data_IF_733824618329
#
_entry.id   IF_733824618329
#
_cell.length_a   1.000
_cell.length_b   1.000
_cell.length_c   1.000
_cell.angle_alpha   90.00
_cell.angle_beta   90.00
_cell.angle_gamma   90.00
#
_symmetry.space_group_name_H-M   'P 1'
#
loop_
_entity.id
_entity.type
_entity.pdbx_description
1 polymer ?
#
# COMPACT_ATOMS: atom_id res chain seq x y z
N UNK A 1 -14.28 36.55 12.63
CA UNK A 1 -13.24 37.74 11.97
C UNK A 1 -11.98 37.43 12.39
N UNK A 2 -11.51 36.68 10.67
CA UNK A 2 -10.13 36.23 11.33
C UNK A 2 -9.00 37.01 11.89
N UNK A 3 -8.02 36.65 12.56
CA UNK A 3 -7.15 37.20 13.31
C UNK A 3 -6.49 38.39 12.48
N UNK A 4 -6.39 38.13 11.13
CA UNK A 4 -5.22 38.72 10.00
C UNK A 4 -6.39 39.82 9.30
N UNK A 5 -7.96 40.14 9.81
CA UNK A 5 -7.76 40.80 8.89
C UNK A 5 -8.08 42.28 9.96
N UNK A 6 -7.84 42.38 11.31
CA UNK A 6 -7.76 43.24 12.08
C UNK A 6 -5.99 43.78 12.65
N UNK A 7 -5.19 42.80 11.43
CA UNK A 7 -3.62 42.96 11.75
C UNK A 7 -2.88 44.16 11.19
N UNK A 8 -2.03 44.78 11.76
CA UNK A 8 -1.60 46.16 10.82
C UNK A 8 -0.48 45.53 9.97
N UNK A 9 -0.19 46.75 8.78
CA UNK A 9 0.41 46.37 7.75
C UNK A 9 1.14 45.54 7.98
N UNK A 10 2.17 45.96 8.89
CA UNK A 10 3.26 46.23 9.44
C UNK A 10 3.47 44.33 10.05
N UNK A 11 2.03 43.74 10.75
CA UNK A 11 2.43 42.33 11.24
C UNK A 11 2.07 41.55 10.18
N UNK A 12 1.18 42.43 9.05
CA UNK A 12 1.17 40.86 8.23
C UNK A 12 1.90 41.12 7.06
N UNK A 13 3.36 41.71 6.78
CA UNK A 13 4.25 41.97 6.43
C UNK A 13 5.13 40.49 6.87
N UNK A 14 5.60 40.75 8.36
CA UNK A 14 6.24 39.85 9.33
C UNK A 14 5.81 38.53 9.11
N UNK A 15 4.46 38.18 9.47
CA UNK A 15 3.98 37.13 8.96
C UNK A 15 3.54 36.45 7.80
N UNK A 16 3.68 37.07 6.95
CA UNK A 16 3.96 36.82 5.24
C UNK A 16 5.80 36.12 5.50
N UNK A 17 6.19 37.13 5.58
CA UNK A 17 7.89 36.44 6.05
C UNK A 17 8.21 35.58 6.53
N UNK A 18 7.50 35.18 7.89
CA UNK A 18 8.00 33.68 8.60
C UNK A 18 6.67 32.92 7.65
N UNK A 19 5.66 32.86 7.62
CA UNK A 19 5.09 32.06 6.86
C UNK A 19 6.04 31.56 5.16
N UNK A 20 6.77 32.34 4.86
CA UNK A 20 7.13 31.77 3.22
C UNK A 20 8.58 31.49 3.93
N UNK A 21 9.20 31.44 5.49
CA UNK A 21 10.46 31.10 5.05
C UNK A 21 10.27 29.60 6.27
N UNK A 22 9.11 29.22 6.84
CA UNK A 22 8.94 28.25 7.09
C UNK A 22 7.84 27.51 6.30
N UNK A 23 6.86 27.48 5.51
CA UNK A 23 6.19 26.83 4.58
C UNK A 23 6.89 26.52 3.48
N UNK A 24 7.83 27.87 2.42
CA UNK A 24 7.58 27.44 1.32
C UNK A 24 8.89 26.53 0.57
N UNK A 25 10.16 26.05 2.40
CA UNK A 25 10.66 24.06 1.50
C UNK A 25 10.16 23.62 1.55
N UNK A 26 8.87 23.69 2.43
CA UNK A 26 8.22 22.21 2.62
C UNK A 26 7.01 22.21 1.32
N UNK A 27 6.57 23.10 1.23
CA UNK A 27 5.56 23.10 -0.36
C UNK A 27 6.66 23.00 -1.58
N UNK A 28 7.90 23.49 -1.78
CA UNK A 28 8.64 23.52 -2.62
C UNK A 28 8.98 21.81 -2.69
N UNK A 29 9.55 21.05 -1.94
CA UNK A 29 10.12 19.65 -1.71
C UNK A 29 8.46 18.91 -2.36
N UNK A 30 7.10 18.79 -1.67
CA UNK A 30 6.48 18.27 -1.86
C UNK A 30 5.69 18.86 -3.59
N UNK A 31 5.95 19.67 -3.92
CA UNK A 31 5.83 20.04 -5.28
C UNK A 31 6.76 19.72 -6.28
N UNK A 32 8.37 18.84 -6.04
CA UNK A 32 8.76 18.86 -6.74
C UNK A 32 8.67 16.65 -6.40
N UNK A 33 8.21 16.70 -5.50
CA UNK A 33 8.06 15.01 -5.48
C UNK A 33 6.80 14.49 -6.38
N UNK A 34 5.58 15.64 -6.51
CA UNK A 34 4.52 14.87 -7.35
C UNK A 34 5.34 15.66 -8.74
N UNK A 35 6.06 16.51 -8.98
CA UNK A 35 6.59 16.90 -10.42
C UNK A 35 7.10 15.35 -10.95
N UNK A 36 8.28 15.31 -9.76
CA UNK A 36 8.66 13.81 -10.48
C UNK A 36 7.94 12.59 -11.09
N UNK A 37 6.57 12.50 -10.15
CA UNK A 37 5.53 11.33 -10.59
C UNK A 37 5.10 11.25 -11.25
N UNK A 38 4.26 12.58 -11.63
CA UNK A 38 3.41 12.87 -12.63
C UNK A 38 4.27 12.96 -13.99
N UNK A 39 5.35 13.69 -14.40
CA UNK A 39 6.17 13.94 -15.60
C UNK A 39 7.36 13.52 -15.67
N UNK A 40 8.09 12.66 -15.15
CA UNK A 40 9.26 11.43 -14.95
C UNK A 40 10.53 12.40 -14.44
N UNK A 41 11.38 11.71 -14.77
CA UNK A 41 12.98 11.91 -14.00
C UNK A 41 13.38 13.56 -14.79
N UNK A 42 13.68 13.33 -16.19
CA UNK A 42 13.70 14.19 -16.91
C UNK A 42 13.60 15.92 -16.78
N UNK A 43 11.80 15.47 -15.84
CA UNK A 43 11.50 16.94 -15.58
C UNK A 43 11.91 17.91 -14.49
N UNK A 44 12.61 17.09 -13.35
CA UNK A 44 13.90 17.30 -12.40
C UNK A 44 14.61 18.08 -13.04
N UNK A 45 15.44 17.77 -13.79
CA UNK A 45 16.74 18.32 -14.56
C UNK A 45 16.44 19.91 -15.16
N UNK A 46 14.99 19.27 -15.89
CA UNK A 46 14.35 20.93 -16.60
C UNK A 46 14.24 21.94 -15.53
N UNK A 47 13.52 20.86 -14.66
CA UNK A 47 13.43 21.85 -13.48
C UNK A 47 14.70 22.71 -12.62
N UNK A 48 15.49 22.15 -12.04
CA UNK A 48 17.28 22.59 -11.81
C UNK A 48 17.33 23.78 -12.49
N UNK A 49 18.08 23.51 -13.72
CA UNK A 49 18.16 24.10 -14.47
C UNK A 49 17.32 25.35 -15.02
N UNK A 50 16.43 25.62 -15.35
CA UNK A 50 15.23 26.81 -15.23
C UNK A 50 15.30 27.45 -14.06
N UNK A 51 16.07 27.09 -12.92
CA UNK A 51 15.80 27.75 -11.44
C UNK A 51 16.83 28.28 -11.29
N UNK A 52 18.08 27.45 -11.70
CA UNK A 52 19.62 28.08 -11.49
C UNK A 52 19.42 29.24 -12.66
N UNK A 53 19.07 29.58 -14.21
CA UNK A 53 19.17 30.48 -14.68
C UNK A 53 18.59 31.58 -14.53
N UNK A 54 17.34 31.31 -13.27
CA UNK A 54 16.55 32.29 -13.03
C UNK A 54 17.19 33.10 -11.82
N UNK A 55 17.95 32.52 -11.18
CA UNK A 55 18.72 32.74 -9.63
C UNK A 55 19.93 33.80 -10.13
N UNK A 56 20.93 33.25 -11.01
CA UNK A 56 21.80 33.97 -11.55
C UNK A 56 21.16 35.27 -12.78
N UNK A 57 20.50 35.16 -12.76
CA UNK A 57 19.97 35.83 -14.02
C UNK A 57 18.93 37.41 -12.61
N UNK A 58 18.98 37.07 -11.44
CA UNK A 58 18.11 38.16 -11.04
C UNK A 58 19.08 38.75 -10.18
N UNK A 59 19.07 40.43 -10.30
CA UNK A 59 19.67 41.63 -9.70
C UNK A 59 19.41 42.01 -8.48
N UNK A 60 20.25 42.30 -7.62
CA UNK A 60 20.11 42.89 -6.76
C UNK A 60 21.07 43.67 -6.04
N UNK A 61 21.57 44.93 -5.28
CA UNK A 61 22.19 45.71 -5.24
C UNK A 61 22.67 45.35 -3.82
N UNK A 62 22.46 44.89 -3.27
CA UNK A 62 22.90 44.18 -1.93
C UNK A 62 24.53 43.81 -2.03
N UNK A 63 25.33 43.89 -1.33
CA UNK A 63 27.05 43.49 -1.05
C UNK A 63 27.03 41.70 -1.25
N UNK A 64 26.16 41.09 -0.50
CA UNK A 64 26.19 39.92 -0.65
C UNK A 64 25.37 38.84 -0.92
N UNK A 65 24.08 39.73 -1.97
CA UNK A 65 23.32 39.56 -3.41
C UNK A 65 24.07 37.87 -4.17
N UNK A 66 25.43 37.96 -4.62
CA UNK A 66 26.03 36.56 -5.21
C UNK A 66 26.25 35.70 -4.38
N UNK A 67 26.91 35.80 -2.75
CA UNK A 67 26.37 34.79 -1.71
C UNK A 67 25.26 33.93 -1.61
N UNK A 68 24.31 34.46 -1.41
CA UNK A 68 22.83 34.75 -1.41
C UNK A 68 22.46 33.71 -2.53
N UNK A 69 22.91 34.20 -3.71
CA UNK A 69 22.67 33.25 -4.86
C UNK A 69 23.45 31.67 -5.12
N UNK A 70 24.50 31.99 -4.48
CA UNK A 70 24.78 30.55 -4.74
C UNK A 70 24.60 29.49 -3.34
N UNK A 71 24.19 30.08 -2.41
CA UNK A 71 23.35 29.50 -1.45
C UNK A 71 22.28 28.92 -1.62
N UNK A 72 21.58 30.03 -2.77
CA UNK A 72 20.11 29.53 -3.03
C UNK A 72 20.21 28.23 -4.07
N UNK A 73 21.29 28.21 -5.09
CA UNK A 73 21.17 27.08 -5.90
C UNK A 73 22.05 26.09 -5.38
N UNK A 74 22.58 26.02 -3.99
CA UNK A 74 23.43 24.55 -3.47
C UNK A 74 21.77 23.99 -2.25
N UNK A 75 21.52 24.83 -2.21
CA UNK A 75 19.60 24.60 -1.60
C UNK A 75 18.71 23.77 -2.79
N UNK A 76 18.94 24.11 -4.03
CA UNK A 76 17.79 23.51 -4.88
C UNK A 76 18.48 22.64 -5.24
N UNK A 77 19.75 22.47 -5.27
CA UNK A 77 20.55 21.03 -6.04
C UNK A 77 20.34 19.70 -4.40
N UNK A 78 19.94 20.35 -3.14
CA UNK A 78 19.97 19.19 -2.15
C UNK A 78 18.50 18.90 -2.58
N UNK A 79 17.22 19.77 -2.80
CA UNK A 79 16.47 19.51 -2.59
C UNK A 79 15.69 18.90 -4.13
N UNK A 80 16.13 18.91 -5.44
CA UNK A 80 16.20 18.27 -6.12
C UNK A 80 16.76 16.53 -6.15
N UNK A 81 17.79 16.84 -5.68
CA UNK A 81 18.45 15.35 -5.11
C UNK A 81 17.56 14.47 -4.11
N UNK A 82 17.15 15.30 -3.29
CA UNK A 82 16.03 14.64 -1.85
C UNK A 82 15.18 14.34 -2.76
N UNK A 83 14.62 14.64 -3.85
CA UNK A 83 13.12 14.75 -4.22
C UNK A 83 13.74 13.25 -5.22
N UNK A 84 14.73 13.10 -5.73
CA UNK A 84 14.86 12.13 -6.53
C UNK A 84 15.01 10.83 -5.48
N UNK A 85 16.08 10.71 -4.65
CA UNK A 85 16.41 10.15 -3.62
C UNK A 85 15.06 9.02 -2.87
N UNK A 86 14.21 9.89 -2.90
CA UNK A 86 12.87 9.20 -1.94
C UNK A 86 12.09 8.09 -2.32
N UNK A 87 11.93 7.82 -1.53
CA UNK A 87 11.45 6.19 -1.67
C UNK A 87 9.96 6.55 -2.35
N UNK A 88 9.34 7.28 -2.25
CA UNK A 88 8.12 7.88 -2.70
C UNK A 88 7.87 7.64 -4.05
N UNK A 89 9.25 8.36 -4.40
CA UNK A 89 9.19 7.89 -6.29
C UNK A 89 9.21 6.83 -6.94
N UNK A 90 9.62 5.70 -5.83
CA UNK A 90 9.26 4.39 -5.92
C UNK A 90 7.97 3.64 -5.85
N UNK A 91 7.24 4.32 -4.69
CA UNK A 91 6.04 4.02 -4.42
C UNK A 91 4.63 4.58 -5.65
N UNK A 92 5.18 3.96 -6.99
CA UNK A 92 3.62 4.39 -7.78
C UNK A 92 2.79 3.92 -6.65
N UNK A 93 1.56 5.17 -7.02
CA UNK A 93 0.31 4.85 -5.61
C UNK A 93 -0.44 3.48 -6.89
N UNK A 94 -0.34 2.44 -5.92
CA UNK A 94 -1.02 1.68 -7.03
C UNK A 94 -2.48 1.45 -6.93
N UNK A 95 -2.82 1.69 -8.10
CA UNK A 95 -4.08 1.72 -8.65
C UNK A 95 -5.35 1.15 -7.49
N UNK A 96 -5.89 2.02 -7.03
CA UNK A 96 -6.77 0.76 -6.34
C UNK A 96 -7.92 -0.29 -6.89
N UNK A 97 -7.71 -0.02 -8.44
CA UNK A 97 -8.30 -1.42 -9.13
C UNK A 97 -7.65 -2.68 -9.47
N UNK A 98 -6.30 -1.79 -8.93
CA UNK A 98 -5.32 -3.18 -9.21
C UNK A 98 -5.40 -4.20 -7.90
N UNK A 99 -5.88 -3.97 -6.93
CA UNK A 99 -6.08 -4.63 -5.49
C UNK A 99 -7.44 -5.59 -5.72
N UNK A 100 -8.08 -5.48 -6.98
CA UNK A 100 -9.78 -5.76 -7.06
C UNK A 100 -9.09 -6.99 -7.60
N UNK A 101 -9.59 -7.86 -6.82
CA UNK A 101 -9.71 -9.57 -8.22
C UNK A 101 -10.42 -9.41 -8.90
N UNK A 102 -9.46 -9.56 -10.09
CA UNK A 102 -10.19 -9.44 -12.00
C UNK A 102 -11.55 -10.33 -11.82
N UNK A 103 -12.66 -10.01 -12.64
CA UNK A 103 -13.62 -10.43 -12.64
C UNK A 103 -14.49 -10.13 -11.40
N UNK A 104 -14.31 -9.51 -10.37
CA UNK A 104 -15.21 -9.23 -9.44
C UNK A 104 -16.20 -7.86 -9.74
N UNK A 105 -17.32 -7.54 -9.75
CA UNK A 105 -17.89 -6.45 -10.25
C UNK A 105 -18.23 -5.40 -9.65
N UNK A 106 -18.55 -4.17 -10.18
CA UNK A 106 -18.81 -2.75 -9.53
C UNK A 106 -19.71 -2.65 -9.02
N UNK A 107 -20.90 -3.22 -9.99
CA UNK A 107 -22.37 -3.12 -9.61
C UNK A 107 -22.70 -3.64 -8.32
N UNK A 108 -23.45 -2.95 -7.80
CA UNK A 108 -23.80 -3.17 -6.43
C UNK A 108 -24.72 -4.95 -6.44
N UNK A 109 -25.75 -4.40 -7.00
CA UNK A 109 -26.72 -5.61 -7.57
C UNK A 109 -25.92 -7.12 -7.88
N UNK A 110 -25.10 -6.70 -8.98
CA UNK A 110 -24.13 -8.11 -9.56
C UNK A 110 -22.94 -8.36 -8.50
N UNK A 111 -23.03 -7.45 -8.05
CA UNK A 111 -21.79 -8.03 -6.70
C UNK A 111 -22.57 -8.65 -5.41
N UNK A 112 -24.03 -8.95 -4.86
CA UNK A 112 -24.02 -9.65 -4.26
C UNK A 112 -24.53 -11.02 -4.97
N UNK A 113 -24.79 -10.73 -6.07
CA UNK A 113 -25.20 -12.17 -7.15
C UNK A 113 -23.66 -13.31 -7.07
N UNK A 114 -22.95 -12.41 -7.50
CA UNK A 114 -21.59 -13.05 -7.02
C UNK A 114 -20.98 -13.55 -6.13
N UNK A 115 -21.08 -12.47 -4.97
CA UNK A 115 -21.30 -13.37 -3.46
C UNK A 115 -21.73 -14.27 -3.32
N UNK A 116 -23.12 -14.57 -3.17
CA UNK A 116 -23.47 -15.75 -3.20
C UNK A 116 -23.48 -17.02 -4.07
N UNK A 117 -23.32 -16.59 -5.22
CA UNK A 117 -22.71 -17.74 -6.20
C UNK A 117 -21.38 -18.70 -5.58
N UNK A 118 -20.79 -17.69 -5.04
CA UNK A 118 -19.04 -18.00 -4.63
C UNK A 118 -19.18 -18.65 -3.38
N UNK A 119 -20.53 -18.46 -2.27
CA UNK A 119 -20.57 -19.30 -0.93
C UNK A 119 -21.21 -20.03 -1.49
N UNK A 120 -22.27 -20.50 -2.26
CA UNK A 120 -22.65 -21.59 -2.58
C UNK A 120 -21.56 -22.59 -3.08
N UNK A 121 -20.36 -22.06 -3.87
CA UNK A 121 -19.73 -23.31 -4.38
C UNK A 121 -18.59 -23.74 -3.35
N UNK A 122 -18.58 -23.38 -2.49
CA UNK A 122 -17.40 -22.78 -1.12
C UNK A 122 -18.02 -24.12 -0.06
N UNK A 123 -19.13 -24.77 -0.35
CA UNK A 123 -19.18 -25.61 0.74
C UNK A 123 -19.53 -27.06 0.28
N UNK A 124 -18.30 -27.39 0.31
CA UNK A 124 -18.84 -29.36 0.77
C UNK A 124 -19.39 -29.19 1.70
N UNK A 125 -20.35 -29.67 2.05
CA UNK A 125 -20.86 -30.12 3.00
C UNK A 125 -20.84 -31.57 3.86
N UNK A 126 -18.84 -31.55 3.84
CA UNK A 126 -18.27 -32.70 4.44
C UNK A 126 -17.03 -32.43 4.98
N UNK A 127 -16.58 -31.46 5.88
CA UNK A 127 -15.41 -32.01 6.63
C UNK A 127 -15.32 -33.35 6.42
N UNK A 128 -13.70 -33.49 6.03
CA UNK A 128 -13.43 -34.59 5.51
C UNK A 128 -12.80 -35.30 7.19
N UNK A 129 -13.37 -36.76 7.11
CA UNK A 129 -13.19 -37.01 8.82
C UNK A 129 -11.87 -36.68 9.00
N UNK A 130 -11.75 -36.29 10.09
CA UNK A 130 -10.33 -36.53 10.87
C UNK A 130 -10.26 -37.36 11.33
N UNK A 131 -9.10 -37.76 10.47
CA UNK A 131 -8.20 -39.29 10.52
C UNK A 131 -6.88 -38.58 11.03
N UNK A 132 -6.99 -39.13 12.25
CA UNK A 132 -5.77 -39.18 13.23
C UNK A 132 -4.86 -39.84 13.13
N UNK A 133 -3.79 -40.17 11.90
CA UNK A 133 -2.78 -41.28 11.91
C UNK A 133 -2.15 -41.07 12.77
N UNK A 134 -1.88 -42.30 14.37
CA UNK A 134 -1.16 -42.41 15.10
C UNK A 134 0.18 -42.66 14.63
N UNK A 135 1.34 -42.24 14.62
CA UNK A 135 2.74 -42.13 14.36
C UNK A 135 2.89 -43.83 14.92
N UNK A 136 2.72 -44.73 15.36
CA UNK A 136 3.12 -46.01 15.67
C UNK A 136 3.34 -46.82 14.28
N UNK A 137 5.19 -46.34 14.14
CA UNK A 137 5.94 -47.10 13.31
C UNK A 137 6.45 -48.54 14.01
N UNK A 138 5.62 -49.90 12.97
CA UNK A 138 5.25 -50.82 12.65
C UNK A 138 4.06 -51.63 13.06
N UNK A 139 3.60 -52.27 12.51
CA UNK A 139 2.37 -52.93 12.43
C UNK A 139 1.18 -52.54 11.15
N UNK A 140 1.21 -52.75 9.83
CA UNK A 140 0.33 -52.75 8.98
C UNK A 140 -0.47 -54.30 9.84
N UNK A 141 -1.76 -53.65 10.35
CA UNK A 141 -2.66 -54.36 10.64
C UNK A 141 -3.80 -53.96 8.67
N UNK A 142 -4.05 -55.22 8.37
CA UNK A 142 -4.92 -55.12 7.13
C UNK A 142 -6.33 -53.98 7.34
N UNK A 143 -6.36 -53.45 6.67
CA UNK A 143 -7.70 -52.14 7.16
C UNK A 143 -8.87 -53.53 6.53
N UNK A 144 -10.02 -53.60 7.04
CA UNK A 144 -11.16 -54.80 6.90
C UNK A 144 -12.09 -53.84 7.27
N UNK A 145 -12.81 -54.10 6.13
CA UNK A 145 -14.35 -52.50 5.86
C UNK A 145 -15.10 -53.00 7.10
N UNK A 146 -15.85 -52.25 7.19
CA UNK A 146 -16.96 -52.23 8.14
C UNK A 146 -17.83 -52.92 8.44
N UNK A 147 -18.36 -53.12 6.65
CA UNK A 147 -19.05 -54.76 6.79
C UNK A 147 -18.67 -56.10 6.61
N UNK A 148 -18.25 -56.08 6.38
CA UNK A 148 -16.77 -57.22 6.64
C UNK A 148 -17.00 -57.70 8.19
N UNK A 149 -16.71 -56.59 9.08
CA UNK A 149 -16.49 -56.91 10.58
C UNK A 149 -18.20 -56.68 11.26
N UNK A 150 -18.79 -56.03 10.57
CA UNK A 150 -20.36 -56.41 10.92
C UNK A 150 -21.08 -57.57 10.34
N UNK A 151 -20.97 -58.13 9.81
CA UNK A 151 -20.95 -59.88 9.37
C UNK A 151 -20.34 -60.47 9.86
N UNK A 152 -18.88 -60.51 10.33
CA UNK A 152 -18.29 -61.46 11.39
C UNK A 152 -19.19 -61.47 12.48
N UNK A 153 -18.81 -60.39 13.10
CA UNK A 153 -19.75 -60.13 14.65
C UNK A 153 -21.61 -60.46 14.65
N UNK A 154 -22.14 -60.49 13.33
CA UNK A 154 -23.47 -61.23 12.93
C UNK A 154 -23.09 -62.95 13.44
N UNK A 155 -22.30 -63.53 12.38
CA UNK A 155 -22.02 -64.78 12.86
C UNK A 155 -21.14 -65.33 13.90
N UNK A 156 -20.33 -64.35 14.69
CA UNK A 156 -19.91 -64.73 15.93
C UNK A 156 -21.40 -65.22 16.72
N UNK A 157 -22.33 -64.21 16.60
CA UNK A 157 -23.47 -63.85 17.98
C UNK A 157 -24.29 -65.08 17.18
N UNK A 158 -24.42 -65.39 16.39
CA UNK A 158 -25.40 -66.45 16.38
C UNK A 158 -24.67 -67.95 16.50
N UNK A 159 -23.16 -68.15 16.20
CA UNK A 159 -22.16 -69.51 17.02
C UNK A 159 -22.46 -69.49 18.06
N UNK A 160 -22.61 -68.12 18.83
CA UNK A 160 -22.69 -68.21 20.38
C UNK A 160 -24.25 -68.63 21.35
N UNK A 161 -24.97 -68.51 20.54
CA UNK A 161 -26.43 -68.62 21.16
C UNK A 161 -26.72 -70.14 20.71
N UNK A 162 -26.12 -70.64 19.81
CA UNK A 162 -26.53 -72.01 19.34
C UNK A 162 -25.67 -73.13 20.92
N UNK A 163 -24.93 -72.29 21.33
CA UNK A 163 -23.95 -73.22 22.47
C UNK A 163 -24.30 -72.86 24.17
N UNK A 164 -25.61 -72.44 24.26
CA UNK A 164 -26.18 -72.67 25.72
C UNK A 164 -27.37 -73.25 26.02
#
# INVERSE_FOLDING_TARGET
MSKLQAATPDRLRQLRLEASAHFAPLMLNEALLRLSHACGGDSLDRFEKAMVDQIEAAKDDRADFETIKELAIEQLYALVRNANDSPKKKQSLEKIDTRRTPGRSEEPRTLEDQLQAGLEDSFPASDPPSVVSTTISGGAKKLVGTDEVLEKQRRQASSKEDRS
#
